data_IF_238420730614
#
_entry.id   IF_238420730614
#
_cell.length_a   1.000
_cell.length_b   1.000
_cell.length_c   1.000
_cell.angle_alpha   90.00
_cell.angle_beta   90.00
_cell.angle_gamma   90.00
#
_symmetry.space_group_name_H-M   'P 1'
#
loop_
_entity.id
_entity.type
_entity.pdbx_description
1 polymer ?
#
# COMPACT_ATOMS: atom_id res chain seq x y z
N UNK A 1 0.38 -2.56 -2.38
CA UNK A 1 0.32 -1.08 -2.88
C UNK A 1 0.37 -0.14 -2.28
N UNK A 2 1.41 0.18 -1.39
CA UNK A 2 1.40 1.39 -0.86
C UNK A 2 1.41 3.01 -1.22
N UNK A 3 0.15 3.60 -1.01
CA UNK A 3 0.52 5.53 -1.41
C UNK A 3 -0.46 6.38 -0.98
N UNK A 4 0.09 7.24 -0.97
CA UNK A 4 -0.90 8.54 -0.59
C UNK A 4 -1.70 8.45 -1.70
N UNK A 5 -1.67 8.84 -3.17
CA UNK A 5 -3.00 8.48 -4.03
C UNK A 5 -3.85 9.88 -4.09
N UNK A 6 -2.88 11.09 -3.79
CA UNK A 6 -3.57 11.97 -4.35
C UNK A 6 -3.69 13.22 -5.54
N UNK A 7 -4.25 12.86 -6.53
CA UNK A 7 -5.44 12.12 -6.53
C UNK A 7 -4.48 10.25 -6.96
N UNK A 8 -4.88 9.76 -7.39
CA UNK A 8 -4.73 7.91 -7.87
C UNK A 8 -5.10 8.12 -9.54
N UNK A 9 -4.05 8.12 -9.76
CA UNK A 9 -3.90 7.72 -11.32
C UNK A 9 -3.76 6.69 -12.13
N UNK A 10 -3.67 6.90 -13.80
CA UNK A 10 -3.03 5.67 -14.57
C UNK A 10 -2.04 5.45 -14.57
N UNK A 11 -0.74 5.91 -13.79
CA UNK A 11 0.40 5.52 -13.59
C UNK A 11 0.57 4.59 -12.16
N UNK A 12 -0.42 4.81 -11.67
CA UNK A 12 -0.47 3.60 -10.38
C UNK A 12 -1.10 2.61 -10.61
N UNK A 13 -2.54 2.46 -11.54
CA UNK A 13 -3.45 1.25 -11.86
C UNK A 13 -2.44 0.45 -13.34
N UNK A 14 -1.50 1.14 -14.31
CA UNK A 14 -0.86 0.27 -15.01
C UNK A 14 0.20 -0.12 -14.46
N UNK A 15 1.27 0.74 -13.70
CA UNK A 15 2.33 -0.36 -12.75
C UNK A 15 1.42 -1.57 -11.84
N UNK A 16 0.12 -1.12 -10.97
CA UNK A 16 -0.25 -2.21 -10.52
C UNK A 16 -0.95 -3.25 -11.70
N UNK A 17 -1.56 -3.40 -12.56
CA UNK A 17 -1.41 -4.18 -13.48
C UNK A 17 -0.46 -4.64 -14.30
N UNK A 18 0.67 -4.05 -14.96
CA UNK A 18 2.03 -4.63 -14.77
C UNK A 18 2.88 -5.62 -13.82
N UNK A 19 2.54 -5.79 -12.73
CA UNK A 19 3.33 -5.87 -11.64
C UNK A 19 2.29 -7.39 -11.22
N UNK A 20 1.15 -7.23 -11.43
CA UNK A 20 0.10 -8.39 -11.36
C UNK A 20 0.55 -9.62 -12.13
N UNK A 21 0.56 -9.24 -13.72
CA UNK A 21 0.77 -10.05 -14.53
C UNK A 21 1.99 -11.05 -14.74
N UNK A 22 3.25 -9.86 -14.66
CA UNK A 22 4.81 -10.14 -14.66
C UNK A 22 4.82 -11.46 -13.43
N UNK A 23 4.61 -10.80 -12.08
CA UNK A 23 4.39 -11.50 -10.90
C UNK A 23 3.66 -13.29 -10.78
N UNK A 24 2.30 -12.76 -11.73
CA UNK A 24 1.18 -13.48 -11.80
C UNK A 24 0.27 -13.47 -10.50
N UNK A 25 0.41 -12.54 -9.89
CA UNK A 25 -0.49 -12.22 -8.23
C UNK A 25 -1.88 -12.25 -8.48
N UNK A 26 -2.42 -13.01 -7.36
CA UNK A 26 -3.85 -13.33 -7.55
C UNK A 26 -4.60 -11.98 -7.51
N UNK A 27 -3.63 -11.11 -6.56
CA UNK A 27 -4.64 -9.96 -6.15
C UNK A 27 -3.96 -8.59 -6.01
N UNK A 28 -3.56 -7.53 -6.50
CA UNK A 28 -3.27 -6.13 -5.86
C UNK A 28 -4.47 -5.62 -4.83
N UNK A 29 -3.66 -5.33 -3.71
CA UNK A 29 -4.39 -4.39 -2.79
C UNK A 29 -3.60 -3.10 -2.46
N UNK A 30 -4.38 -2.11 -2.93
CA UNK A 30 -4.57 -0.92 -2.72
C UNK A 30 -4.48 -0.26 -0.97
N UNK A 31 -3.38 0.25 -1.10
CA UNK A 31 -3.67 1.18 0.51
C UNK A 31 -3.20 2.29 0.76
N UNK A 32 -4.16 3.08 0.13
CA UNK A 32 -4.23 4.83 1.00
C UNK A 32 -3.25 4.81 2.06
N UNK A 33 -2.49 5.80 1.49
CA UNK A 33 -2.10 6.45 3.29
C UNK A 33 -3.31 7.03 3.92
N UNK A 34 -3.40 7.19 5.33
CA UNK A 34 -4.23 8.27 6.25
C UNK A 34 -3.32 9.72 6.46
N UNK A 35 -2.43 9.37 7.20
CA UNK A 35 -1.71 10.34 7.84
C UNK A 35 -0.26 9.97 6.70
N UNK A 36 0.12 10.19 5.71
CA UNK A 36 1.26 9.77 5.45
C UNK A 36 2.81 10.74 6.11
N UNK A 37 3.42 9.63 6.90
CA UNK A 37 4.34 10.37 7.66
C UNK A 37 5.41 11.32 6.95
N UNK A 38 5.63 11.36 5.90
CA UNK A 38 7.02 11.84 5.21
C UNK A 38 6.52 13.56 4.52
N UNK A 39 5.08 13.35 4.24
CA UNK A 39 4.34 14.53 3.78
C UNK A 39 3.77 15.84 4.60
N UNK A 40 4.63 15.46 6.00
CA UNK A 40 4.02 16.71 7.09
C UNK A 40 4.06 17.74 6.56
N UNK A 41 4.86 18.24 6.03
CA UNK A 41 4.94 20.03 5.61
C UNK A 41 4.40 20.10 4.42
N UNK A 42 3.43 19.12 3.41
CA UNK A 42 2.70 19.58 2.26
C UNK A 42 1.22 19.46 2.86
N UNK A 43 0.36 20.58 2.08
CA UNK A 43 -1.25 20.13 1.63
C UNK A 43 -1.76 18.88 1.00
N UNK A 44 -2.25 17.72 1.94
CA UNK A 44 -2.56 16.72 1.16
C UNK A 44 -4.10 16.15 1.71
N UNK A 45 -4.68 15.89 0.40
CA UNK A 45 -6.18 15.47 0.63
C UNK A 45 -6.56 15.04 1.31
N UNK A 46 -7.64 15.11 2.19
CA UNK A 46 -8.28 14.26 3.40
C UNK A 46 -8.43 12.91 2.92
N UNK A 47 -8.05 12.03 3.60
CA UNK A 47 -7.69 10.48 3.64
C UNK A 47 -9.06 9.62 3.44
N UNK A 48 -9.91 10.04 3.64
CA UNK A 48 -11.68 9.70 3.25
C UNK A 48 -11.74 9.86 1.14
N UNK A 49 -11.47 11.60 1.16
CA UNK A 49 -11.47 11.53 0.34
C UNK A 49 -10.53 10.97 -1.01
N UNK A 50 -9.44 10.65 -0.52
CA UNK A 50 -8.64 9.67 -1.12
C UNK A 50 -8.84 8.22 -1.40
N UNK A 51 -9.37 7.61 -0.42
CA UNK A 51 -9.53 6.42 -0.40
C UNK A 51 -11.01 6.26 -1.04
N UNK A 52 -11.91 7.05 -0.98
CA UNK A 52 -12.87 7.32 -2.15
C UNK A 52 -12.50 7.14 -4.01
N UNK A 53 -11.84 7.88 -3.91
CA UNK A 53 -11.01 8.52 -5.29
C UNK A 53 -10.65 6.97 -5.72
N UNK A 54 -9.77 6.08 -4.66
CA UNK A 54 -9.24 4.93 -5.19
C UNK A 54 -9.84 3.64 -5.09
N UNK A 55 -11.43 3.76 -4.50
CA UNK A 55 -11.70 2.59 -5.00
C UNK A 55 -12.82 2.47 -5.79
N UNK A 56 -13.12 4.06 -6.49
CA UNK A 56 -13.57 4.11 -7.49
C UNK A 56 -12.62 3.99 -8.85
N UNK A 57 -11.70 4.02 -8.79
CA UNK A 57 -10.37 3.47 -9.71
C UNK A 57 -10.14 2.44 -10.23
N UNK A 58 -10.11 1.36 -9.05
CA UNK A 58 -10.11 0.58 -8.97
C UNK A 58 -11.25 -0.68 -9.39
N UNK A 59 -12.66 0.03 -9.19
CA UNK A 59 -14.10 -0.31 -9.33
C UNK A 59 -13.88 -1.87 -10.52
N UNK A 60 -13.42 -1.45 -11.54
CA UNK A 60 -13.49 -2.28 -13.12
C UNK A 60 -12.37 -3.56 -13.23
N UNK A 61 -11.19 -3.65 -12.17
CA UNK A 61 -10.55 -4.57 -12.40
C UNK A 61 -10.57 -5.53 -11.08
N UNK A 62 -11.13 -6.88 -11.45
CA UNK A 62 -11.34 -7.83 -10.62
C UNK A 62 -9.74 -8.29 -9.61
N UNK A 63 -9.06 -8.03 -10.22
CA UNK A 63 -7.63 -8.19 -9.70
C UNK A 63 -7.36 -7.09 -8.25
N UNK A 64 -7.88 -6.02 -8.60
CA UNK A 64 -7.57 -5.10 -7.62
C UNK A 64 -8.56 -4.89 -6.56
N UNK A 65 -8.75 -4.73 -5.17
CA UNK A 65 -9.14 -4.18 -3.97
C UNK A 65 -8.20 -3.17 -3.16
N UNK A 66 -9.19 -2.55 -2.31
CA UNK A 66 -8.48 -1.09 -1.58
C UNK A 66 -8.85 -2.00 -0.24
N UNK A 67 -7.79 -1.48 0.51
CA UNK A 67 -7.95 -1.70 2.29
C UNK A 67 -8.15 -0.57 2.85
N UNK A 68 -8.96 -0.63 4.04
CA UNK A 68 -9.20 0.72 5.07
C UNK A 68 -8.65 0.86 5.49
N UNK A 69 -7.15 -0.14 5.96
CA UNK A 69 -6.61 -0.52 7.25
C UNK A 69 -5.50 0.28 7.96
N UNK A 70 -5.43 1.40 6.76
CA UNK A 70 -4.81 2.86 7.78
C UNK A 70 -5.83 3.93 8.01
N UNK A 71 -6.62 4.22 7.37
CA UNK A 71 -7.88 4.61 7.43
C UNK A 71 -8.53 4.15 8.76
N UNK A 72 -8.76 3.13 9.14
CA UNK A 72 -9.34 2.19 10.89
C UNK A 72 -8.48 2.54 11.65
N UNK A 73 -7.01 2.35 11.36
CA UNK A 73 -5.90 2.52 12.74
C UNK A 73 -6.11 3.52 12.47
N UNK A 74 -6.03 4.67 12.36
CA UNK A 74 -6.20 6.36 12.82
C UNK A 74 -4.87 6.76 12.79
N UNK A 75 -4.71 7.77 12.86
CA UNK A 75 -3.21 8.55 13.22
C UNK A 75 -2.17 8.45 12.23
N UNK A 76 -0.98 8.43 11.83
CA UNK A 76 0.12 8.11 10.91
C UNK A 76 0.47 6.77 10.26
N UNK A 77 0.36 6.59 9.04
CA UNK A 77 0.51 5.77 7.95
C UNK A 77 1.95 5.18 8.09
N UNK A 78 2.24 4.14 8.74
CA UNK A 78 3.70 3.25 8.71
C UNK A 78 3.56 2.07 8.29
N UNK A 79 4.34 1.90 7.11
CA UNK A 79 4.23 0.89 6.15
C UNK A 79 4.68 -0.26 7.00
N UNK A 80 5.70 -0.76 7.87
CA UNK A 80 6.06 -1.31 9.14
C UNK A 80 4.50 -2.10 9.82
N UNK A 81 3.68 -0.84 10.25
CA UNK A 81 2.53 -0.93 11.17
C UNK A 81 1.43 -2.06 9.98
N UNK A 82 1.36 -1.80 9.14
CA UNK A 82 0.64 -2.22 7.91
C UNK A 82 0.59 -3.62 7.55
N UNK A 83 2.52 -3.83 7.60
CA UNK A 83 2.56 -5.33 6.90
C UNK A 83 2.48 -5.84 7.98
N UNK A 84 2.53 -5.85 9.54
CA UNK A 84 2.22 -6.78 10.12
C UNK A 84 0.97 -7.32 10.52
N UNK A 85 0.13 -5.94 9.93
CA UNK A 85 -1.52 -5.81 10.87
C UNK A 85 -1.67 -6.85 9.24
N UNK A 86 -1.16 -7.28 8.25
CA UNK A 86 -1.83 -7.52 6.97
C UNK A 86 -1.74 -9.22 7.25
N UNK A 87 -0.08 -9.53 7.50
CA UNK A 87 0.01 -10.22 7.79
C UNK A 87 -0.54 -11.40 8.79
N UNK A 88 -0.89 -10.59 10.43
CA UNK A 88 -1.30 -11.43 11.14
C UNK A 88 -3.07 -11.29 10.52
N UNK A 89 -3.73 -10.62 9.60
CA UNK A 89 -4.39 -11.05 9.18
C UNK A 89 -4.97 -11.94 8.44
N UNK A 90 -3.70 -12.36 7.61
CA UNK A 90 -4.40 -12.99 6.16
C UNK A 90 -3.26 -14.83 6.62
N UNK A 91 -2.82 -14.85 7.62
CA UNK A 91 -1.80 -16.05 8.03
C UNK A 91 -2.49 -16.49 9.01
N UNK A 92 -3.83 -16.29 9.32
CA UNK A 92 -4.89 -17.08 10.15
C UNK A 92 -5.24 -18.36 9.53
N UNK A 93 -4.74 -18.68 8.60
CA UNK A 93 -4.89 -19.88 7.85
C UNK A 93 -3.68 -20.85 7.70
N UNK A 94 -4.01 -22.25 7.54
CA UNK A 94 -2.97 -23.25 6.89
C UNK A 94 -1.98 -22.75 5.69
N UNK A 95 -2.79 -21.72 4.65
CA UNK A 95 -1.79 -21.78 3.31
C UNK A 95 -0.70 -20.22 3.93
N UNK A 96 0.06 -20.14 3.53
CA UNK A 96 1.47 -19.55 3.53
C UNK A 96 1.29 -18.30 2.41
N UNK A 97 0.71 -16.94 2.59
CA UNK A 97 0.28 -16.52 1.27
C UNK A 97 1.75 -15.44 1.30
N UNK A 98 2.01 -15.70 -0.07
CA UNK A 98 3.16 -14.71 -0.22
C UNK A 98 2.94 -12.94 -0.38
N UNK A 99 3.39 -12.54 0.12
CA UNK A 99 2.99 -11.14 0.61
C UNK A 99 4.36 -10.14 -0.53
N UNK A 100 4.07 -9.40 -1.32
CA UNK A 100 5.16 -8.19 -2.14
C UNK A 100 4.46 -6.68 -1.48
N UNK A 101 5.67 -5.99 -1.15
CA UNK A 101 5.11 -4.42 -1.09
C UNK A 101 5.43 -3.66 -2.36
N UNK A 102 4.23 -3.45 -3.13
CA UNK A 102 4.73 -2.69 -4.60
C UNK A 102 4.78 -0.98 -3.76
N UNK A 103 6.14 -0.50 -4.27
CA UNK A 103 6.53 0.92 -3.85
C UNK A 103 7.26 1.68 -5.57
N UNK A 104 6.70 3.05 -4.94
CA UNK A 104 7.79 3.52 -6.78
C UNK A 104 9.29 4.02 -6.02
N UNK A 105 9.80 3.97 -7.33
CA UNK A 105 11.36 3.94 -6.83
C UNK A 105 11.61 5.36 -6.13
N UNK A 106 10.71 6.68 -6.06
CA UNK A 106 11.14 7.57 -5.23
C UNK A 106 11.23 7.52 -3.69
N UNK A 107 9.69 6.83 -3.34
CA UNK A 107 9.63 6.32 -2.38
C UNK A 107 10.63 5.20 -1.56
N UNK A 108 11.30 4.55 -2.57
CA UNK A 108 12.19 3.57 -1.95
C UNK A 108 13.64 4.09 -1.53
N UNK A 109 13.91 4.87 -2.24
CA UNK A 109 15.20 5.87 -2.35
C UNK A 109 15.25 6.56 -0.83
N UNK A 110 14.12 6.76 -0.09
CA UNK A 110 14.05 6.98 1.39
C UNK A 110 13.70 5.64 2.51
N UNK A 111 13.98 4.88 1.75
CA UNK A 111 13.09 3.77 2.59
C UNK A 111 14.39 3.67 3.71
N UNK A 112 15.57 4.07 4.39
CA UNK A 112 16.00 3.61 5.85
C UNK A 112 15.77 4.86 6.44
N UNK A 113 14.82 5.56 6.05
CA UNK A 113 13.92 6.68 6.61
C UNK A 113 12.96 6.69 7.14
N UNK A 114 12.13 4.92 7.08
CA UNK A 114 11.00 5.00 7.22
C UNK A 114 11.40 4.42 8.57
N UNK A 115 10.50 3.80 9.67
CA UNK A 115 10.03 3.51 10.92
C UNK A 115 10.60 1.93 10.77
N UNK A 116 11.42 1.54 11.52
CA UNK A 116 11.71 0.53 12.09
C UNK A 116 12.24 -0.51 10.45
N UNK A 117 13.02 1.02 9.34
CA UNK A 117 13.51 0.51 8.28
C UNK A 117 14.05 -1.05 8.39
N UNK A 118 14.75 -1.53 8.98
CA UNK A 118 15.97 -2.86 8.61
C UNK A 118 14.77 -4.17 9.18
N UNK A 119 13.71 -3.71 10.09
CA UNK A 119 13.00 -4.97 10.76
C UNK A 119 11.66 -5.19 9.70
N UNK A 120 11.39 -4.07 8.85
CA UNK A 120 10.56 -4.21 7.60
C UNK A 120 11.44 -4.74 6.33
N UNK A 121 12.35 -4.52 5.95
CA UNK A 121 13.40 -4.80 4.51
C UNK A 121 13.44 -6.47 4.98
N UNK A 122 13.64 -6.70 6.46
CA UNK A 122 13.62 -8.26 6.84
C UNK A 122 12.36 -8.82 6.32
N UNK A 123 11.00 -8.50 6.90
CA UNK A 123 9.95 -8.99 6.99
C UNK A 123 8.80 -8.69 5.51
N UNK A 124 9.13 -8.13 4.79
CA UNK A 124 8.77 -7.73 3.75
C UNK A 124 9.39 -8.01 2.35
N UNK A 125 9.37 -8.69 1.48
CA UNK A 125 9.62 -8.63 -0.13
C UNK A 125 9.18 -7.51 -0.93
N UNK A 126 10.18 -6.28 -1.18
CA UNK A 126 9.63 -5.10 -2.16
C UNK A 126 9.53 -5.31 -3.34
N UNK A 127 8.54 -4.79 -4.16
CA UNK A 127 8.45 -4.72 -5.73
C UNK A 127 8.77 -3.50 -5.93
#
# INVERSE_FOLDING_TARGET
>A
MGGTFDPIHYGHLNSAEEIAEVFKMDRVIFIPAFIPPHKKKEKVTDGYHRLMMTMLATLSNPRFTVSTIEIERDGYSYTIDTVNELRNSFNKGSAKNKFYFIVGVDAFKEIFTWKDSVRLLKNCDFI
#
